data_IF_017148703718
#
_entry.id   IF_017148703718
#
_cell.length_a   1.000
_cell.length_b   1.000
_cell.length_c   1.000
_cell.angle_alpha   90.00
_cell.angle_beta   90.00
_cell.angle_gamma   90.00
#
_symmetry.space_group_name_H-M   'P 1'
#
loop_
_entity.id
_entity.type
_entity.pdbx_description
1 polymer ?
#
# COMPACT_ATOMS: atom_id res chain seq x y z
N UNK A 1 6.75 37.40 8.98
CA UNK A 1 5.59 36.72 8.98
C UNK A 1 5.23 36.13 7.04
N UNK A 2 5.17 37.46 6.40
CA UNK A 2 5.40 37.30 4.84
C UNK A 2 6.20 35.55 4.04
N UNK A 3 7.48 35.39 4.84
CA UNK A 3 7.84 33.92 4.42
C UNK A 3 7.69 32.52 5.04
N UNK A 4 6.87 32.96 6.07
CA UNK A 4 5.79 31.89 6.49
C UNK A 4 4.81 31.15 5.46
N UNK A 5 4.47 32.26 5.39
CA UNK A 5 2.57 32.04 3.99
C UNK A 5 3.41 31.40 3.18
N UNK A 6 4.44 31.73 2.80
CA UNK A 6 5.43 31.86 1.48
C UNK A 6 5.61 30.54 1.00
N UNK A 7 6.38 30.00 2.34
CA UNK A 7 6.96 28.43 2.38
C UNK A 7 5.42 27.62 2.77
N UNK A 8 4.61 27.80 3.53
CA UNK A 8 3.19 27.04 3.64
C UNK A 8 2.38 26.58 2.53
N UNK A 9 1.81 27.86 1.68
CA UNK A 9 1.73 28.19 0.16
C UNK A 9 2.40 26.91 -1.02
N UNK A 10 3.91 27.07 -0.74
CA UNK A 10 4.56 26.52 -1.59
C UNK A 10 4.61 25.21 -1.09
N UNK A 11 4.34 24.82 0.11
CA UNK A 11 4.26 23.38 0.66
C UNK A 11 2.54 22.36 0.26
N UNK A 12 2.01 23.49 0.06
CA UNK A 12 0.48 22.83 -0.45
C UNK A 12 0.23 23.01 -2.20
N UNK A 13 1.17 23.98 -2.91
CA UNK A 13 1.18 23.80 -4.31
C UNK A 13 2.49 22.41 -3.63
N UNK A 14 3.44 22.40 -3.70
CA UNK A 14 3.88 20.93 -4.06
C UNK A 14 2.89 19.82 -3.52
N UNK A 15 1.97 19.86 -2.43
CA UNK A 15 1.58 18.55 -2.08
C UNK A 15 0.48 18.20 -3.21
N UNK A 16 0.31 19.63 -3.74
CA UNK A 16 -1.40 19.51 -4.73
C UNK A 16 -0.80 18.66 -6.07
N UNK A 17 1.02 19.21 -6.58
CA UNK A 17 1.31 18.76 -8.18
C UNK A 17 1.51 17.37 -7.69
N UNK A 18 2.13 16.64 -6.54
CA UNK A 18 3.01 15.25 -6.35
C UNK A 18 1.27 14.61 -6.11
N UNK A 19 -0.11 15.09 -5.66
CA UNK A 19 -1.32 14.27 -5.66
C UNK A 19 -1.35 14.06 -7.56
N UNK A 20 -1.08 15.37 -8.33
CA UNK A 20 -1.39 14.90 -9.50
C UNK A 20 -1.09 14.73 -10.34
N UNK A 21 0.57 13.97 -10.08
CA UNK A 21 1.68 13.12 -10.65
C UNK A 21 1.19 12.23 -10.07
N UNK A 22 0.81 12.07 -9.16
CA UNK A 22 0.33 9.96 -8.23
C UNK A 22 -0.77 9.70 -9.14
N UNK A 23 -1.73 10.57 -9.20
CA UNK A 23 -3.05 10.45 -9.85
C UNK A 23 -2.67 9.90 -11.29
N UNK A 24 -1.63 10.66 -12.19
CA UNK A 24 -1.32 10.71 -13.74
C UNK A 24 -1.08 9.26 -13.41
N UNK A 25 0.62 8.45 -12.85
CA UNK A 25 1.16 7.67 -12.71
C UNK A 25 0.19 6.11 -12.25
N UNK A 26 -0.89 6.34 -11.57
CA UNK A 26 -2.02 5.47 -11.23
C UNK A 26 -2.54 5.07 -12.36
N UNK A 27 -3.49 6.20 -12.94
CA UNK A 27 -4.08 6.37 -14.05
C UNK A 27 -3.82 5.29 -15.25
N UNK A 28 -2.37 5.42 -15.08
CA UNK A 28 -1.26 4.67 -16.43
C UNK A 28 -0.97 3.39 -16.19
N UNK A 29 -0.76 2.67 -14.79
CA UNK A 29 -0.70 1.66 -14.23
C UNK A 29 -2.11 0.81 -14.78
N UNK A 30 -3.26 1.38 -14.04
CA UNK A 30 -4.96 0.93 -14.67
C UNK A 30 -4.64 0.48 -15.83
N UNK A 31 -4.52 1.74 -16.71
CA UNK A 31 -4.88 1.15 -17.94
C UNK A 31 -3.91 0.20 -18.87
N UNK A 32 -2.50 0.14 -18.22
CA UNK A 32 -1.72 -1.19 -18.59
C UNK A 32 -2.10 -2.28 -18.18
N UNK A 33 -2.74 -2.17 -16.75
CA UNK A 33 -3.21 -4.02 -16.39
C UNK A 33 -4.33 -4.07 -16.98
N UNK A 34 -5.42 -2.94 -17.18
CA UNK A 34 -6.65 -3.33 -17.95
C UNK A 34 -5.98 -3.80 -19.26
N UNK A 35 -5.12 -3.13 -20.33
CA UNK A 35 -4.82 -3.75 -21.38
C UNK A 35 -4.36 -4.76 -21.78
N UNK A 36 -3.53 -5.35 -20.41
CA UNK A 36 -3.05 -6.70 -20.69
C UNK A 36 -4.14 -7.59 -20.53
N UNK A 37 -5.05 -7.39 -19.58
CA UNK A 37 -6.10 -8.40 -18.92
C UNK A 37 -6.88 -8.42 -20.15
N UNK A 38 -7.11 -7.58 -21.21
CA UNK A 38 -8.13 -7.82 -22.55
C UNK A 38 -7.33 -8.29 -24.05
N UNK A 39 -6.09 -8.35 -23.52
CA UNK A 39 -4.98 -9.25 -24.45
C UNK A 39 -5.30 -10.72 -24.10
N UNK A 40 -5.09 -11.28 -22.58
CA UNK A 40 -5.41 -12.61 -22.11
C UNK A 40 -6.67 -12.81 -22.67
N UNK A 41 -7.94 -12.17 -22.26
CA UNK A 41 -9.15 -12.32 -22.42
C UNK A 41 -9.12 -13.09 -24.14
N UNK A 42 -8.50 -11.80 -25.24
CA UNK A 42 -9.00 -12.50 -26.03
C UNK A 42 -8.16 -13.59 -26.56
N UNK A 43 -7.31 -13.86 -26.35
CA UNK A 43 -6.47 -15.03 -26.59
C UNK A 43 -6.62 -16.23 -25.68
N UNK A 44 -7.48 -15.87 -24.40
CA UNK A 44 -8.16 -17.40 -23.60
C UNK A 44 -8.85 -18.47 -24.56
N UNK A 45 -10.02 -18.22 -24.95
CA UNK A 45 -10.57 -19.33 -25.60
C UNK A 45 -9.78 -20.05 -26.51
N UNK A 46 -8.96 -19.81 -27.13
CA UNK A 46 -8.18 -20.56 -28.35
C UNK A 46 -7.16 -21.09 -27.93
N UNK A 47 -6.85 -20.43 -26.79
CA UNK A 47 -5.45 -21.36 -25.76
C UNK A 47 -6.41 -22.43 -24.70
N UNK A 48 -7.84 -22.23 -24.81
CA UNK A 48 -8.32 -23.53 -23.91
C UNK A 48 -8.94 -24.62 -24.69
N UNK A 49 -8.76 -24.33 -25.90
CA UNK A 49 -9.47 -25.63 -26.88
C UNK A 49 -7.95 -26.29 -27.60
N UNK A 50 -6.43 -25.39 -26.90
CA UNK A 50 -5.28 -26.13 -27.34
C UNK A 50 -4.43 -26.97 -26.15
N UNK A 51 -4.57 -26.16 -25.19
CA UNK A 51 -4.39 -26.72 -23.97
C UNK A 51 -4.87 -25.67 -22.67
N UNK A 52 -5.43 -26.84 -21.43
CA UNK A 52 -6.23 -26.23 -20.55
C UNK A 52 -5.27 -25.84 -19.50
N UNK A 53 -4.44 -26.23 -19.41
CA UNK A 53 -3.30 -26.25 -18.24
C UNK A 53 -2.55 -24.84 -18.51
N UNK A 54 -2.51 -24.23 -19.45
CA UNK A 54 -1.89 -23.23 -20.20
C UNK A 54 -3.05 -21.84 -19.92
N UNK A 55 -4.19 -22.34 -20.54
CA UNK A 55 -5.74 -21.51 -20.16
C UNK A 55 -5.92 -21.40 -18.34
N UNK A 56 -5.52 -21.96 -17.88
CA UNK A 56 -5.71 -22.31 -16.74
C UNK A 56 -4.62 -21.01 -15.78
N UNK A 57 -3.82 -20.94 -16.45
CA UNK A 57 -2.57 -20.31 -15.58
C UNK A 57 -2.90 -18.66 -16.38
N UNK A 58 -3.58 -18.78 -17.43
CA UNK A 58 -3.89 -17.21 -18.09
C UNK A 58 -5.06 -16.92 -17.69
N UNK A 59 -6.05 -18.04 -17.09
CA UNK A 59 -6.97 -17.40 -16.75
C UNK A 59 -6.79 -16.77 -14.75
N UNK A 60 -5.91 -17.20 -14.27
CA UNK A 60 -5.47 -17.06 -12.96
C UNK A 60 -4.69 -15.59 -12.83
N UNK A 61 -4.01 -15.41 -13.89
CA UNK A 61 -2.80 -14.32 -14.17
C UNK A 61 -4.54 -12.72 -14.70
N UNK A 62 -5.29 -13.50 -15.51
CA UNK A 62 -6.50 -12.81 -15.93
C UNK A 62 -6.89 -12.21 -14.73
N UNK A 63 -7.38 -12.95 -13.62
CA UNK A 63 -8.26 -12.78 -12.54
C UNK A 63 -7.60 -11.64 -11.51
N UNK A 64 -5.93 -11.96 -11.47
CA UNK A 64 -4.78 -11.03 -10.66
C UNK A 64 -5.07 -9.77 -11.40
N UNK A 65 -4.75 -9.84 -13.08
CA UNK A 65 -4.15 -8.42 -13.38
C UNK A 65 -5.80 -7.63 -13.10
N UNK A 66 -6.78 -8.20 -13.04
CA UNK A 66 -8.14 -7.01 -12.81
C UNK A 66 -8.25 -6.87 -11.85
N UNK A 67 -8.00 -7.67 -10.76
CA UNK A 67 -8.11 -7.40 -9.30
C UNK A 67 -6.83 -6.41 -8.90
N UNK A 68 -6.05 -6.19 -9.57
CA UNK A 68 -4.59 -5.36 -9.18
C UNK A 68 -5.28 -3.91 -10.03
N UNK A 69 -5.88 -3.82 -10.98
CA UNK A 69 -6.29 -2.70 -11.54
C UNK A 69 -7.86 -2.27 -10.87
N UNK A 70 -8.70 -2.81 -10.50
CA UNK A 70 -9.32 -2.91 -9.15
C UNK A 70 -8.92 -1.73 -8.17
N UNK A 71 -7.52 -2.22 -7.58
CA UNK A 71 -7.14 -2.18 -6.57
C UNK A 71 -6.84 -0.74 -6.95
N UNK A 72 -6.12 -0.27 -7.58
CA UNK A 72 -4.89 1.23 -8.27
C UNK A 72 -6.12 2.12 -8.61
N UNK A 73 -7.36 1.64 -9.40
CA UNK A 73 -8.12 2.33 -9.24
C UNK A 73 -8.95 3.00 -8.22
N UNK A 74 -8.72 1.80 -7.14
CA UNK A 74 -9.82 2.55 -5.56
C UNK A 74 -8.32 3.59 -4.86
N UNK A 75 -7.56 3.01 -5.06
CA UNK A 75 -6.31 4.27 -4.66
C UNK A 75 -6.25 5.17 -5.50
N UNK A 76 -6.72 5.16 -6.43
CA UNK A 76 -6.60 6.96 -7.56
C UNK A 76 -7.77 7.84 -7.17
N UNK A 77 -9.09 6.38 -6.89
CA UNK A 77 -10.62 7.30 -6.44
C UNK A 77 -9.86 7.82 -4.89
N UNK A 78 -9.40 7.26 -4.24
CA UNK A 78 -9.11 7.49 -2.71
C UNK A 78 -8.14 9.21 -2.45
N UNK A 79 -7.30 9.11 -3.15
CA UNK A 79 -6.34 9.84 -3.44
C UNK A 79 -7.31 11.38 -4.08
N UNK A 80 -8.24 10.75 -5.26
CA UNK A 80 -8.86 12.10 -5.45
C UNK A 80 -10.67 12.41 -4.64
N UNK A 81 -10.65 11.72 -3.88
CA UNK A 81 -12.09 11.73 -2.88
C UNK A 81 -12.05 10.66 -1.33
N UNK A 82 -11.27 11.14 -0.64
CA UNK A 82 -10.95 10.18 0.81
C UNK A 82 -12.22 9.33 0.74
N UNK A 83 -13.66 9.59 0.46
CA UNK A 83 -14.78 8.96 0.63
C UNK A 83 -14.99 7.71 0.14
N UNK A 84 -14.24 7.11 -0.59
CA UNK A 84 -14.12 6.31 -1.55
C UNK A 84 -13.60 4.58 -1.19
N UNK A 85 -12.60 4.90 -0.01
CA UNK A 85 -12.33 4.25 1.19
C UNK A 85 -13.06 3.88 2.28
N UNK A 86 -14.09 4.60 2.41
CA UNK A 86 -15.32 4.61 3.52
C UNK A 86 -16.31 2.65 3.10
N UNK A 87 -16.39 2.21 2.11
CA UNK A 87 -17.64 1.60 1.70
C UNK A 87 -16.44 0.13 1.40
N UNK A 88 -15.00 0.01 2.38
CA UNK A 88 -14.44 -1.01 2.62
C UNK A 88 -13.53 -1.49 3.50
N UNK A 89 -13.84 -2.80 3.80
CA UNK A 89 -12.73 -2.93 5.04
C UNK A 89 -11.42 -3.34 4.73
N UNK A 90 -10.88 -2.62 5.53
CA UNK A 90 -9.37 -2.18 5.46
C UNK A 90 -8.75 -4.02 5.32
N UNK A 91 -9.02 -4.93 5.98
CA UNK A 91 -8.31 -6.19 5.29
C UNK A 91 -8.69 -6.62 4.05
N UNK A 92 -10.06 -6.16 3.37
CA UNK A 92 -10.08 -6.52 2.35
C UNK A 92 -9.00 -5.48 1.52
N UNK A 93 -9.28 -4.32 1.59
CA UNK A 93 -7.80 -3.60 0.69
C UNK A 93 -6.47 -4.03 0.67
N UNK A 94 -6.08 -4.41 2.16
CA UNK A 94 -5.30 -5.12 2.22
C UNK A 94 -4.94 -6.23 1.37
N UNK A 95 -5.92 -7.05 1.62
CA UNK A 95 -5.54 -8.63 0.68
C UNK A 95 -5.50 -7.99 -0.32
N UNK A 96 -6.48 -7.08 -1.17
CA UNK A 96 -6.25 -6.58 -2.90
C UNK A 96 -4.43 -6.26 -3.00
N UNK A 97 -4.27 -5.17 -2.38
CA UNK A 97 -2.49 -4.97 -2.17
C UNK A 97 -1.87 -5.97 -2.48
N UNK A 98 -1.57 -6.50 -1.54
CA UNK A 98 -0.97 -8.21 -1.24
C UNK A 98 -0.94 -8.91 -2.53
N UNK A 99 -2.18 -9.04 -3.40
CA UNK A 99 -2.47 -10.20 -4.60
C UNK A 99 -1.86 -8.79 -5.58
N UNK A 100 -1.92 -7.78 -5.76
CA UNK A 100 -1.40 -7.14 -6.79
C UNK A 100 0.30 -7.15 -6.49
N UNK A 101 0.87 -7.21 -5.91
CA UNK A 101 2.35 -6.94 -5.21
C UNK A 101 2.56 -8.44 -5.51
N UNK A 102 2.07 -9.80 -4.92
CA UNK A 102 2.92 -11.37 -5.19
C UNK A 102 2.59 -11.17 -7.05
N UNK A 103 1.28 -10.63 -7.88
CA UNK A 103 1.38 -10.59 -9.15
C UNK A 103 2.77 -10.00 -9.70
N UNK A 104 2.41 -8.94 -9.41
CA UNK A 104 3.68 -8.26 -10.32
C UNK A 104 5.11 -8.33 -10.04
N UNK A 105 5.89 -9.16 -8.83
CA UNK A 105 6.76 -9.20 -8.10
C UNK A 105 7.01 -10.78 -8.13
N UNK A 106 5.76 -11.89 -8.32
CA UNK A 106 6.57 -13.03 -8.20
C UNK A 106 6.37 -13.44 -6.38
N UNK A 107 6.49 -12.73 -5.68
CA UNK A 107 6.90 -12.53 -4.07
C UNK A 107 6.03 -13.16 -3.51
N UNK A 108 5.79 -14.13 -2.67
CA UNK A 108 4.47 -14.34 -1.83
C UNK A 108 4.23 -13.31 -0.66
N UNK A 109 3.38 -12.74 -0.55
CA UNK A 109 2.75 -12.06 1.06
C UNK A 109 1.82 -12.53 1.49
N UNK A 110 2.03 -12.92 2.90
CA UNK A 110 1.49 -13.62 3.77
C UNK A 110 0.33 -12.81 4.53
N UNK A 111 -0.88 -12.34 4.20
CA UNK A 111 -1.39 -11.92 5.22
C UNK A 111 -2.39 -11.93 6.20
N UNK A 112 -2.10 -11.59 7.47
CA UNK A 112 -3.13 -11.98 8.63
C UNK A 112 -3.66 -10.96 9.16
N UNK A 113 -4.89 -10.87 8.83
CA UNK A 113 -5.78 -9.82 9.47
C UNK A 113 -7.07 -10.10 11.02
N UNK A 114 -6.90 -9.62 11.75
CA UNK A 114 -7.27 -10.13 13.13
C UNK A 114 -7.55 -9.08 13.97
N UNK A 115 -9.51 -9.20 14.50
CA UNK A 115 -10.69 -8.01 15.08
C UNK A 115 -10.96 -7.53 13.70
N UNK A 116 -12.18 -6.93 14.36
CA UNK A 116 -12.57 -6.03 13.70
C UNK A 116 -12.13 -5.02 13.85
N UNK A 117 -12.15 -3.55 12.26
CA UNK A 117 -11.37 -2.70 12.36
C UNK A 117 -12.19 -1.87 11.85
N UNK A 118 -13.24 -0.88 13.25
CA UNK A 118 -13.91 0.10 12.48
C UNK A 118 -12.61 1.20 13.00
N UNK A 119 -12.11 1.85 11.93
CA UNK A 119 -11.41 3.12 12.28
C UNK A 119 -11.93 4.59 11.34
N UNK A 120 -11.38 5.73 11.71
CA UNK A 120 -11.48 6.46 11.35
C UNK A 120 -11.06 6.50 10.25
N UNK A 121 -11.71 7.45 8.72
CA UNK A 121 -11.44 7.22 7.09
C UNK A 121 -10.27 7.63 7.34
N UNK A 122 -9.84 8.29 7.52
CA UNK A 122 -8.16 9.09 7.67
C UNK A 122 -7.04 8.29 7.74
N UNK A 123 -7.91 7.59 9.19
CA UNK A 123 -7.11 6.44 9.86
C UNK A 123 -6.93 5.19 8.64
N UNK A 124 -7.87 4.69 8.50
CA UNK A 124 -8.07 3.29 7.02
C UNK A 124 -7.15 3.72 5.85
N UNK A 125 -7.12 5.14 5.27
CA UNK A 125 -6.50 6.10 3.72
C UNK A 125 -4.86 5.87 4.50
N UNK A 126 -4.56 6.17 5.52
CA UNK A 126 -2.84 6.35 6.18
C UNK A 126 -2.21 4.87 6.32
N UNK A 127 -3.04 4.13 6.85
CA UNK A 127 -2.44 2.74 6.76
C UNK A 127 -2.56 2.00 5.78
N UNK A 128 -3.60 2.04 5.06
CA UNK A 128 -3.26 1.48 3.74
C UNK A 128 -2.34 1.96 2.71
N UNK A 129 -2.23 3.64 2.86
CA UNK A 129 -0.69 4.22 2.13
C UNK A 129 1.05 3.87 2.88
N UNK A 130 0.57 3.69 3.88
CA UNK A 130 1.92 3.08 4.64
C UNK A 130 2.39 1.42 4.05
N UNK A 131 0.92 0.73 4.04
CA UNK A 131 1.39 -0.57 3.34
C UNK A 131 2.08 -0.69 1.75
N UNK A 132 1.12 0.45 1.05
CA UNK A 132 1.51 0.49 -0.18
C UNK A 132 2.46 1.05 -0.66
N UNK A 133 2.89 2.05 0.77
CA UNK A 133 4.70 2.53 0.34
C UNK A 133 5.35 1.14 0.83
N UNK A 134 5.64 0.46 1.63
CA UNK A 134 6.38 -0.61 2.09
C UNK A 134 6.52 -1.67 0.98
N UNK A 135 5.64 -1.88 0.78
CA UNK A 135 5.39 -3.41 -0.69
C UNK A 135 6.03 -2.47 -1.61
N UNK A 136 6.24 -0.99 -2.22
CA UNK A 136 6.63 -0.34 -3.32
C UNK A 136 8.25 -0.53 -2.87
N UNK A 137 8.57 -0.23 -1.57
CA UNK A 137 9.76 -0.54 -1.05
C UNK A 137 10.53 -1.69 -0.97
N UNK A 138 9.80 -2.46 -0.99
CA UNK A 138 10.24 -4.01 -1.12
C UNK A 138 10.48 -4.48 -2.61
N UNK A 139 9.48 -4.13 -2.89
CA UNK A 139 9.87 -4.68 -4.85
C UNK A 139 11.26 -3.74 -5.29
N UNK A 140 11.30 -2.81 -5.20
CA UNK A 140 12.52 -1.97 -5.43
C UNK A 140 13.81 -1.96 -5.08
N UNK A 141 13.52 -2.65 -3.84
CA UNK A 141 15.45 -2.43 -2.87
C UNK A 141 15.37 -3.75 -1.71
N UNK A 142 14.27 -4.43 -1.59
CA UNK A 142 14.41 -5.93 -0.77
C UNK A 142 15.38 -6.67 -1.68
N UNK A 143 14.71 -7.40 -2.58
CA UNK A 143 15.26 -8.46 -3.27
C UNK A 143 14.43 -9.99 -2.20
N UNK A 144 13.76 -9.82 -1.80
CA UNK A 144 13.11 -10.71 -0.96
C UNK A 144 11.96 -11.55 -1.51
N UNK A 145 12.50 -12.76 -0.58
CA UNK A 145 11.19 -13.86 -1.47
C UNK A 145 10.28 -13.74 -0.67
N UNK A 146 10.02 -13.56 0.60
CA UNK A 146 8.86 -13.66 1.37
C UNK A 146 8.88 -12.19 2.14
N UNK A 147 7.43 -12.12 2.01
CA UNK A 147 6.31 -10.47 2.28
C UNK A 147 5.32 -11.58 3.83
N UNK A 148 5.37 -10.95 4.48
CA UNK A 148 4.24 -11.07 5.79
C UNK A 148 3.80 -9.75 6.54
N UNK A 149 2.58 -9.60 6.33
CA UNK A 149 1.40 -8.52 6.80
C UNK A 149 0.98 -8.75 7.92
N UNK A 150 0.80 -8.35 9.32
CA UNK A 150 -0.08 -8.44 10.04
C UNK A 150 -1.00 -7.11 10.81
N UNK A 151 -2.35 -7.23 10.50
CA UNK A 151 -3.23 -6.19 10.79
C UNK A 151 -4.04 -6.95 12.04
N UNK A 152 -3.19 -6.29 13.56
CA UNK A 152 -4.19 -6.22 14.63
C UNK A 152 -4.81 -5.67 15.48
N UNK A 153 -6.02 -5.51 16.12
CA UNK A 153 -6.94 -5.20 17.02
C UNK A 153 -6.47 -5.75 18.33
N UNK A 154 -5.77 -4.52 18.91
CA UNK A 154 -5.61 -4.42 20.46
C UNK A 154 -6.61 -3.93 21.54
N UNK A 155 -6.35 -4.43 22.77
CA UNK A 155 -7.64 -3.14 23.29
C UNK A 155 -7.56 -1.55 22.81
N UNK A 156 -5.86 -0.88 23.00
CA UNK A 156 -6.04 0.15 22.74
C UNK A 156 -6.15 0.78 21.40
N UNK A 157 -6.10 0.16 20.34
CA UNK A 157 -6.09 0.54 18.81
C UNK A 157 -5.60 -0.21 17.84
N UNK A 158 -4.95 -0.39 17.10
CA UNK A 158 -5.09 -0.95 16.02
C UNK A 158 -3.17 -1.10 15.47
N UNK A 159 -2.56 -2.24 15.35
CA UNK A 159 -0.77 -2.87 15.00
C UNK A 159 -1.33 -3.15 13.59
N UNK A 160 -0.55 -2.66 13.00
CA UNK A 160 0.24 -2.87 11.48
C UNK A 160 1.63 -3.39 11.53
N UNK A 161 1.77 -4.41 11.19
CA UNK A 161 3.34 -5.06 10.91
C UNK A 161 3.33 -5.53 9.46
N UNK A 162 4.55 -4.91 8.96
CA UNK A 162 4.92 -5.44 7.30
C UNK A 162 6.32 -5.65 7.47
N UNK A 163 6.66 -7.15 7.10
CA UNK A 163 8.08 -7.55 7.29
C UNK A 163 8.62 -8.38 5.80
N UNK A 164 9.79 -7.84 5.62
CA UNK A 164 10.02 -8.81 4.68
C UNK A 164 11.64 -9.49 4.71
N UNK A 165 12.01 -10.39 4.07
CA UNK A 165 12.87 -11.44 4.17
C UNK A 165 13.93 -11.00 3.58
N UNK A 166 13.92 -9.59 2.93
CA UNK A 166 15.21 -9.18 2.23
C UNK A 166 16.71 -8.88 2.50
N UNK A 167 17.38 -8.00 1.46
CA UNK A 167 18.94 -7.71 2.56
C UNK A 167 18.77 -6.99 2.99
N UNK A 168 17.88 -6.10 3.53
CA UNK A 168 17.97 -5.09 4.50
C UNK A 168 18.60 -3.64 3.83
N UNK A 169 18.95 -2.95 5.31
CA UNK A 169 19.43 -1.81 5.23
C UNK A 169 19.85 -1.34 6.84
N UNK A 170 20.88 -0.08 6.89
CA UNK A 170 21.65 0.22 8.13
C UNK A 170 20.42 1.72 8.24
N UNK A 171 19.74 1.02 9.56
CA UNK A 171 18.63 2.24 10.02
C UNK A 171 18.93 3.67 10.72
N UNK A 172 20.31 3.45 10.94
CA UNK A 172 20.95 4.30 11.42
C UNK A 172 22.02 5.67 10.89
N UNK A 173 22.20 5.39 9.61
CA UNK A 173 22.55 6.25 8.96
C UNK A 173 22.34 7.43 8.10
N UNK A 174 22.91 8.44 8.81
CA UNK A 174 21.81 9.89 8.05
C UNK A 174 21.39 9.79 6.91
N UNK A 175 19.79 10.24 6.69
CA UNK A 175 19.54 9.62 5.23
C UNK A 175 20.06 10.02 4.49
N UNK A 176 21.11 9.65 3.55
CA UNK A 176 21.20 9.55 2.20
C UNK A 176 20.16 9.91 1.74
N UNK A 177 20.11 10.90 0.44
CA UNK A 177 19.37 11.09 -0.60
C UNK A 177 18.27 10.50 -1.18
N UNK A 178 18.01 8.87 -0.46
CA UNK A 178 17.31 7.86 -1.27
C UNK A 178 16.10 7.75 -0.26
N UNK A 179 16.03 8.52 1.14
CA UNK A 179 14.64 7.48 2.05
C UNK A 179 13.12 8.83 1.91
N UNK A 180 13.15 8.83 0.83
CA UNK A 180 12.22 9.96 0.74
C UNK A 180 10.50 9.17 1.11
N UNK A 181 10.87 7.82 1.03
CA UNK A 181 9.40 7.45 1.20
C UNK A 181 9.11 6.93 2.57
N UNK A 182 10.58 7.09 3.47
CA UNK A 182 10.40 6.80 4.58
C UNK A 182 9.57 8.37 5.72
N UNK A 183 10.23 9.34 4.97
CA UNK A 183 9.97 10.36 5.99
C UNK A 183 8.57 10.50 4.69
N UNK A 184 7.83 10.35 4.57
CA UNK A 184 6.47 10.56 3.61
C UNK A 184 5.37 9.63 4.64
N UNK A 185 6.14 8.16 4.83
CA UNK A 185 5.47 7.51 5.53
C UNK A 185 5.07 7.71 7.55
N UNK A 186 6.40 8.62 7.89
CA UNK A 186 6.38 9.21 9.10
C UNK A 186 5.62 10.55 8.98
N UNK A 187 5.66 11.32 8.36
CA UNK A 187 4.73 12.58 8.08
C UNK A 187 3.01 12.13 8.17
N UNK A 188 2.74 11.07 7.29
CA UNK A 188 1.06 10.27 7.19
C UNK A 188 0.77 10.06 9.02
N UNK A 189 1.68 9.16 9.26
CA UNK A 189 1.63 8.52 10.41
C UNK A 189 0.86 9.81 11.41
N UNK A 190 2.21 10.44 11.35
CA UNK A 190 1.52 11.48 12.29
C UNK A 190 0.27 12.67 12.24
N UNK A 191 -0.31 12.85 10.85
CA UNK A 191 -0.88 12.96 10.71
C UNK A 191 -2.57 13.00 11.37
N UNK A 192 -2.24 10.94 11.63
CA UNK A 192 -3.49 10.45 12.53
C UNK A 192 -2.82 10.23 13.98
N UNK A 193 -2.21 10.79 13.97
CA UNK A 193 -1.25 10.45 16.00
C UNK A 193 -1.45 9.26 15.72
N UNK A 194 -0.48 8.40 14.57
CA UNK A 194 -0.08 7.21 14.38
C UNK A 194 1.53 7.26 14.80
N UNK A 195 2.15 6.49 15.56
CA UNK A 195 3.59 6.14 15.12
C UNK A 195 4.13 4.60 14.40
N UNK A 196 5.18 5.43 14.03
CA UNK A 196 5.84 4.34 12.60
C UNK A 196 7.23 3.84 13.24
N UNK A 197 7.61 2.77 13.73
CA UNK A 197 8.50 2.31 13.95
C UNK A 197 9.46 1.83 12.40
N UNK A 198 10.49 1.12 12.04
CA UNK A 198 11.21 0.72 11.51
C UNK A 198 12.65 0.05 11.92
N UNK A 199 12.42 -1.30 12.11
CA UNK A 199 13.42 -2.04 12.12
C UNK A 199 14.12 -2.86 10.74
N UNK A 200 16.03 -2.22 10.52
CA UNK A 200 16.05 -3.14 9.84
C UNK A 200 18.01 -3.03 9.54
N UNK A 201 18.73 -4.51 9.04
CA UNK A 201 19.48 -5.02 9.42
C UNK A 201 20.24 -5.36 8.04
N UNK A 202 21.36 -4.89 7.43
CA UNK A 202 21.94 -5.97 6.45
C UNK A 202 21.79 -7.17 6.31
N UNK A 203 21.31 -8.29 5.61
CA UNK A 203 21.08 -9.74 5.71
C UNK A 203 19.84 -9.65 6.59
N UNK A 204 19.11 -8.99 7.42
CA UNK A 204 17.84 -9.28 8.14
C UNK A 204 16.89 -8.41 8.00
N UNK A 205 16.58 -8.47 6.60
CA UNK A 205 15.21 -7.67 5.85
C UNK A 205 14.89 -6.42 6.68
N UNK A 206 13.51 -6.11 6.44
CA UNK A 206 13.38 -4.87 7.26
C UNK A 206 11.72 -5.08 7.51
N UNK A 207 11.62 -4.34 9.03
CA UNK A 207 10.23 -4.74 9.40
C UNK A 207 9.76 -2.89 9.87
N UNK A 208 8.17 -2.62 9.61
CA UNK A 208 7.40 -1.50 9.97
C UNK A 208 6.43 -1.69 10.43
N UNK A 209 6.67 -1.25 11.47
CA UNK A 209 5.24 -0.91 12.49
C UNK A 209 4.58 0.00 12.28
N UNK A 210 3.41 0.16 12.38
CA UNK A 210 2.55 1.12 12.93
C UNK A 210 1.46 0.73 13.95
N UNK A 211 1.76 2.20 14.75
CA UNK A 211 0.65 1.96 16.03
C UNK A 211 -0.50 3.01 16.08
N UNK A 212 -1.38 2.81 15.76
CA UNK A 212 -2.38 4.07 16.41
C UNK A 212 -3.44 3.20 17.31
N UNK A 213 -3.04 4.47 17.97
CA UNK A 213 -4.59 4.40 19.53
C UNK A 213 -5.78 5.20 19.38
N UNK A 214 -6.41 4.64 19.53
CA UNK A 214 -7.86 4.70 19.37
C UNK A 214 -8.30 5.90 20.97
N UNK A 215 -8.52 7.48 20.17
CA UNK A 215 -8.81 7.89 21.58
C UNK A 215 -9.67 7.89 22.01
N UNK A 216 -9.64 7.73 23.70
CA UNK A 216 -10.81 7.70 24.67
C UNK A 216 -12.06 8.03 24.19
N UNK A 217 -13.06 7.27 24.34
CA UNK A 217 -14.48 7.38 24.01
C UNK A 217 -14.95 8.55 25.58
N UNK A 218 -14.68 10.00 25.31
CA UNK A 218 -15.46 10.67 26.31
C UNK A 218 -17.26 10.56 26.21
N UNK A 219 -17.20 9.57 27.55
CA UNK A 219 -18.62 9.19 27.85
C UNK A 219 -19.39 10.70 28.59
N UNK A 220 -19.94 11.24 27.24
CA UNK A 220 -21.15 12.31 27.74
C UNK A 220 -21.95 11.95 28.43
N UNK A 221 -21.97 12.12 29.78
CA UNK A 221 -22.77 12.25 31.10
C UNK A 221 -24.40 13.29 30.74
#
# INVERSE_FOLDING_TARGET
>A
MVNADLYEHARELAVLEERQRLAQNLHDAVNQSLFSAGLIAEVLPRLWERDQEEARRSLEDLRRLTRGALAEMRVLLAELRPSTLTDGDLGDLLRLLSNAFTGRTNIPVTLSVNGEHTLPTDTQVVIYRICQEALNNIAKHANASQVEIDLRRGEDGLELNIRDNGCGFEADEPARSGHYGLGMMRERAEAVKAVLTLASRPGAGTEITLRWREAPRLEVT
#
